data_IF_311109883911
#
_entry.id   IF_311109883911
#
_cell.length_a   1.000
_cell.length_b   1.000
_cell.length_c   1.000
_cell.angle_alpha   90.00
_cell.angle_beta   90.00
_cell.angle_gamma   90.00
#
_symmetry.space_group_name_H-M   'P 1'
#
loop_
_entity.id
_entity.type
_entity.pdbx_description
1 polymer ?
#
# COMPACT_ATOMS: atom_id res chain seq x y z
N UNK A 1 1.62 -5.20 -12.64
CA UNK A 1 0.38 -5.52 -13.70
C UNK A 1 -0.39 -6.73 -13.61
N UNK A 2 -0.16 -7.57 -14.55
CA UNK A 2 -0.61 -8.93 -14.92
C UNK A 2 -0.51 -9.68 -13.31
N UNK A 3 0.54 -9.81 -12.49
CA UNK A 3 -0.43 -10.56 -10.95
C UNK A 3 -1.66 -9.82 -10.30
N UNK A 4 -1.50 -8.70 -10.24
CA UNK A 4 -3.30 -7.59 -10.07
C UNK A 4 -4.43 -8.00 -10.33
N UNK A 5 -4.00 -8.56 -12.18
CA UNK A 5 -4.92 -8.44 -13.26
C UNK A 5 -5.61 -10.01 -12.80
N UNK A 6 -4.42 -11.03 -12.74
CA UNK A 6 -4.93 -12.45 -12.24
C UNK A 6 -5.15 -12.82 -10.80
N UNK A 7 -4.74 -11.39 -9.92
CA UNK A 7 -5.92 -11.97 -8.40
C UNK A 7 -6.87 -11.05 -8.49
N UNK A 8 -7.40 -10.62 -9.60
CA UNK A 8 -8.70 -9.83 -9.60
C UNK A 8 -8.83 -8.50 -9.12
N UNK A 9 -7.51 -8.07 -8.54
CA UNK A 9 -7.12 -6.60 -8.07
C UNK A 9 -7.53 -5.60 -8.53
N UNK A 10 -7.16 -6.00 -9.95
CA UNK A 10 -7.47 -4.61 -11.06
C UNK A 10 -8.28 -5.20 -12.32
N UNK A 11 -9.18 -4.48 -12.91
CA UNK A 11 -9.95 -4.91 -14.20
C UNK A 11 -8.89 -5.87 -15.62
N UNK A 12 -9.72 -6.68 -15.76
CA UNK A 12 -8.50 -6.82 -17.24
C UNK A 12 -7.90 -5.57 -18.37
N UNK A 13 -9.01 -5.31 -18.43
CA UNK A 13 -8.41 -3.81 -19.25
C UNK A 13 -7.43 -3.02 -18.56
N UNK A 14 -7.54 -3.05 -17.31
CA UNK A 14 -6.92 -1.70 -16.35
C UNK A 14 -5.65 -1.41 -17.16
N UNK A 15 -5.30 -0.21 -17.71
CA UNK A 15 -3.86 0.26 -17.79
C UNK A 15 -2.94 0.55 -16.77
N UNK A 16 -1.31 0.50 -16.95
CA UNK A 16 -0.14 0.94 -15.97
C UNK A 16 -0.72 2.40 -15.49
N UNK A 17 -1.10 3.69 -16.05
CA UNK A 17 -1.63 4.56 -15.51
C UNK A 17 -2.57 4.54 -14.64
N UNK A 18 -4.02 3.62 -14.54
CA UNK A 18 -4.87 3.00 -13.73
C UNK A 18 -4.42 2.64 -12.46
N UNK A 19 -3.42 1.74 -12.54
CA UNK A 19 -2.69 1.33 -11.50
C UNK A 19 -1.92 2.40 -10.94
N UNK A 20 -1.10 3.19 -11.54
CA UNK A 20 -0.17 4.68 -10.71
C UNK A 20 -1.61 5.64 -10.39
N UNK A 21 -2.46 5.99 -10.88
CA UNK A 21 -3.68 6.79 -10.30
C UNK A 21 -4.02 6.07 -9.51
N UNK A 22 -4.20 5.05 -9.01
CA UNK A 22 -4.80 4.20 -8.03
C UNK A 22 -3.44 4.72 -6.90
N UNK A 23 -2.34 4.20 -6.87
CA UNK A 23 -1.10 3.93 -6.38
C UNK A 23 -1.52 5.72 -5.70
N UNK A 24 -1.21 6.52 -6.45
CA UNK A 24 -1.62 7.75 -6.14
C UNK A 24 -2.38 8.34 -5.36
N UNK A 25 -3.71 8.00 -5.63
CA UNK A 25 -4.96 8.26 -4.94
C UNK A 25 -4.55 7.79 -3.19
N UNK A 26 -3.89 6.25 -3.17
CA UNK A 26 -3.72 6.16 -2.26
C UNK A 26 -2.55 6.79 -1.24
N UNK A 27 -1.59 7.43 -1.67
CA UNK A 27 -0.69 8.26 -0.89
C UNK A 27 -0.86 10.03 -0.80
N UNK A 28 -1.84 10.03 -1.39
CA UNK A 28 -2.65 11.17 -1.37
C UNK A 28 -3.32 11.81 -0.50
N UNK A 29 -4.31 10.40 0.20
CA UNK A 29 -5.44 10.67 1.51
C UNK A 29 -4.69 10.74 2.63
N UNK A 30 -5.31 12.40 3.14
CA UNK A 30 -4.72 12.27 4.22
C UNK A 30 -5.00 11.54 5.69
N UNK A 31 -5.70 10.50 5.29
CA UNK A 31 -6.27 9.86 6.49
C UNK A 31 -5.69 8.11 6.03
N UNK A 32 -4.69 8.44 5.23
CA UNK A 32 -3.88 7.00 4.85
C UNK A 32 -2.78 7.25 6.07
N UNK A 33 -2.63 6.24 6.48
CA UNK A 33 -1.85 5.52 7.54
C UNK A 33 -0.42 5.02 7.26
N UNK A 34 0.34 5.43 7.70
CA UNK A 34 1.65 4.66 7.20
C UNK A 34 2.41 3.81 8.37
N UNK A 35 3.05 3.12 7.96
CA UNK A 35 3.74 1.73 8.80
C UNK A 35 5.07 1.46 8.48
N UNK A 36 5.70 1.18 9.07
CA UNK A 36 7.25 0.81 9.45
C UNK A 36 6.73 -0.55 9.29
N UNK A 37 7.54 -1.30 8.45
CA UNK A 37 7.77 -3.03 8.41
C UNK A 37 9.06 -3.48 7.94
N UNK A 38 9.91 -3.79 9.17
CA UNK A 38 11.06 -4.52 9.64
C UNK A 38 10.79 -5.89 8.88
N UNK A 39 11.35 -6.29 7.90
CA UNK A 39 11.56 -7.96 6.98
C UNK A 39 13.24 -8.40 6.87
N UNK A 40 13.61 -8.94 7.67
CA UNK A 40 14.54 -9.51 8.24
C UNK A 40 15.78 -8.58 8.48
N UNK A 41 16.80 -8.30 7.66
CA UNK A 41 17.81 -7.35 7.65
C UNK A 41 16.90 -5.50 7.08
N UNK A 42 16.28 -5.61 6.49
CA UNK A 42 15.65 -4.82 5.60
C UNK A 42 14.81 -3.87 6.63
N UNK A 43 14.46 -2.18 6.01
CA UNK A 43 13.26 -1.89 6.79
C UNK A 43 12.79 -1.41 5.53
N UNK A 44 11.14 -1.24 5.23
CA UNK A 44 10.28 -0.91 4.72
C UNK A 44 9.44 0.41 5.10
N UNK A 45 8.96 0.95 4.30
CA UNK A 45 7.66 1.83 4.78
C UNK A 45 6.56 1.21 3.94
N UNK A 46 5.29 1.13 4.72
CA UNK A 46 3.98 0.50 3.80
C UNK A 46 3.12 2.42 3.94
N UNK A 47 2.42 2.17 2.93
CA UNK A 47 1.06 3.15 3.23
C UNK A 47 -0.53 2.78 2.79
N UNK A 48 -1.08 2.42 3.68
CA UNK A 48 -2.55 1.97 3.82
C UNK A 48 -3.69 3.15 3.24
N UNK A 49 -4.60 2.87 2.09
CA UNK A 49 -5.72 3.98 2.35
C UNK A 49 -7.11 3.03 1.30
N UNK A 50 -7.76 3.64 1.80
CA UNK A 50 -9.09 2.91 0.95
C UNK A 50 -9.30 3.66 -0.16
N UNK A 51 -9.52 2.87 -1.49
CA UNK A 51 -9.73 3.22 -3.08
C UNK A 51 -10.77 1.74 -3.32
N UNK A 52 -11.82 2.49 -3.88
CA UNK A 52 -12.72 2.04 -4.95
C UNK A 52 -13.65 0.92 -4.21
N UNK A 53 -12.88 0.91 -2.76
CA UNK A 53 -13.77 -0.36 -1.91
C UNK A 53 -13.07 -0.94 -0.54
N UNK A 54 -11.35 -1.33 -1.35
CA UNK A 54 -10.86 -2.69 -0.70
C UNK A 54 -9.92 -1.60 -0.17
N UNK A 55 -8.88 -1.69 1.19
CA UNK A 55 -7.97 -1.86 1.56
C UNK A 55 -6.64 -1.95 0.62
N UNK A 56 -6.04 -0.82 0.30
CA UNK A 56 -4.78 -1.05 -0.13
C UNK A 56 -3.56 -0.78 0.66
N UNK A 57 -2.60 -1.50 0.34
CA UNK A 57 -1.17 -1.63 0.73
C UNK A 57 -0.25 -1.18 -0.55
N UNK A 58 0.47 0.00 0.08
CA UNK A 58 1.68 -0.02 -1.01
C UNK A 58 2.93 0.11 0.15
N UNK A 59 4.01 -0.63 -0.65
CA UNK A 59 5.28 -0.97 0.16
C UNK A 59 6.33 -0.59 -0.52
N UNK A 60 7.42 0.26 0.03
CA UNK A 60 8.61 0.88 -0.27
C UNK A 60 9.77 0.77 0.18
N UNK A 61 10.77 0.52 -0.73
CA UNK A 61 12.22 0.52 0.09
C UNK A 61 12.89 1.60 0.98
N UNK A 62 13.86 1.84 1.80
CA UNK A 62 14.29 2.91 2.11
C UNK A 62 14.61 3.62 1.09
N UNK A 63 14.52 3.83 0.26
CA UNK A 63 15.27 4.54 -1.06
C UNK A 63 14.00 5.30 -1.69
N UNK A 64 12.50 5.33 -1.64
CA UNK A 64 11.57 5.48 -1.71
C UNK A 64 11.32 4.57 -2.72
N UNK A 65 11.69 3.99 -3.12
CA UNK A 65 11.40 2.90 -4.29
C UNK A 65 9.73 1.84 -4.16
N UNK A 66 8.69 1.83 -5.21
CA UNK A 66 7.96 1.10 -4.57
C UNK A 66 8.40 -0.15 -5.23
N UNK A 67 8.14 -1.09 -4.07
CA UNK A 67 8.37 -2.82 -3.99
C UNK A 67 7.07 -3.31 -4.72
N UNK A 68 6.09 -2.85 -3.90
CA UNK A 68 4.37 -3.66 -4.72
C UNK A 68 3.33 -2.96 -3.86
N UNK A 69 2.68 -2.86 -4.56
CA UNK A 69 0.95 -2.32 -4.30
C UNK A 69 -0.03 -3.19 -4.67
N UNK A 70 -1.20 -3.29 -3.30
CA UNK A 70 -2.03 -4.93 -3.60
C UNK A 70 -2.95 -4.51 -2.38
N UNK A 71 -4.49 -5.28 -2.61
CA UNK A 71 -5.12 -5.03 -1.44
C UNK A 71 -4.93 -6.41 -0.88
N UNK A 72 -4.42 -6.43 0.82
CA UNK A 72 -4.96 -8.06 1.00
C UNK A 72 -6.21 -8.50 0.95
N UNK A 73 -6.37 -10.08 1.55
CA UNK A 73 -7.87 -10.14 1.70
C UNK A 73 -8.40 -10.11 2.83
N UNK A 74 -7.35 -9.91 3.54
CA UNK A 74 -7.96 -9.23 5.42
C UNK A 74 -6.48 -8.52 5.99
N UNK A 75 -7.12 -7.24 5.69
CA UNK A 75 -6.32 -6.21 6.14
C UNK A 75 -5.19 -6.03 7.41
N UNK A 76 -6.03 -6.53 8.49
CA UNK A 76 -5.88 -6.12 9.81
C UNK A 76 -5.15 -7.66 9.94
N UNK A 77 -5.50 -9.09 9.90
CA UNK A 77 -4.83 -9.74 9.87
C UNK A 77 -3.47 -9.80 9.16
N UNK A 78 -3.54 -9.07 7.85
CA UNK A 78 -2.32 -9.42 7.06
C UNK A 78 -0.99 -8.46 7.98
N UNK A 79 -1.42 -7.08 8.21
CA UNK A 79 -0.76 -6.27 9.06
C UNK A 79 -0.05 -6.68 10.45
N UNK A 80 -1.01 -7.31 11.21
CA UNK A 80 -0.87 -7.80 12.65
C UNK A 80 0.08 -8.95 12.33
N UNK A 81 -0.34 -9.89 11.41
CA UNK A 81 0.99 -11.11 11.34
C UNK A 81 2.15 -11.18 10.68
N UNK A 82 2.05 -10.21 9.76
CA UNK A 82 3.76 -9.40 9.55
C UNK A 82 4.36 -8.73 10.19
N UNK A 83 3.69 -7.73 11.28
CA UNK A 83 4.56 -7.08 12.34
C UNK A 83 5.04 -5.50 11.80
N UNK A 84 3.84 -5.19 10.94
CA UNK A 84 3.79 -3.69 10.48
C UNK A 84 3.73 -3.06 12.18
N UNK A 85 4.36 -2.05 11.86
CA UNK A 85 4.28 -0.95 13.11
C UNK A 85 3.50 0.27 12.30
N UNK A 86 2.53 1.03 12.87
CA UNK A 86 1.56 2.06 12.37
C UNK A 86 2.58 3.46 12.83
N UNK A 87 2.74 4.18 12.40
CA UNK A 87 3.71 5.43 12.77
C UNK A 87 2.51 6.26 12.56
N UNK A 88 1.59 6.61 12.06
CA UNK A 88 0.63 7.94 12.15
C UNK A 88 -0.28 7.77 10.73
N UNK A 89 -0.81 8.77 10.51
CA UNK A 89 -1.59 9.27 9.39
C UNK A 89 -0.56 10.10 8.67
N UNK A 90 -0.84 10.27 6.99
CA UNK A 90 -0.08 11.13 6.27
C UNK A 90 -0.25 12.54 6.86
N UNK A 91 -1.26 13.15 7.08
CA UNK A 91 -1.58 14.61 7.98
C UNK A 91 -1.38 14.75 8.75
N UNK A 92 -0.50 13.56 9.49
CA UNK A 92 0.40 13.95 10.87
C UNK A 92 2.26 13.72 10.98
N UNK A 93 2.38 13.17 9.94
CA UNK A 93 3.73 13.00 10.23
C UNK A 93 4.57 14.06 8.84
N UNK A 94 3.34 14.38 7.43
CA UNK A 94 4.02 15.17 6.88
C UNK A 94 2.94 16.68 6.47
N UNK A 95 2.92 17.51 7.44
CA UNK A 95 2.54 18.77 7.38
C UNK A 95 2.80 19.60 6.38
#
# INVERSE_FOLDING_TARGET
MAKRKAMGHLADEAMLDDYNALITSVLSQRDSVVYHYPFGLKDYYAVSGRVAGPVWLVIFGTDAAMETAFPPDNFDDYVQKRGFVPLGRIEEIAP
#
